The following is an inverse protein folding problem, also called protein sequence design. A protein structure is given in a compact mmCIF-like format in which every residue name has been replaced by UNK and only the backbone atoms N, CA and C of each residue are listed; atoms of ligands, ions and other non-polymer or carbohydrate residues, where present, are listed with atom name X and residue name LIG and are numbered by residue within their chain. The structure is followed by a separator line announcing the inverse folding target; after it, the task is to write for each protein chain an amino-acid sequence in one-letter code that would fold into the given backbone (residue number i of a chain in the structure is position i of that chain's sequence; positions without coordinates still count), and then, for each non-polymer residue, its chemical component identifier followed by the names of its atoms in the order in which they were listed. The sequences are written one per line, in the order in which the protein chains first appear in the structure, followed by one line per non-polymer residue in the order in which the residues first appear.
data_IF_621335993498
#
_entry.id   IF_621335993498
#
_cell.length_a   1.000
_cell.length_b   1.000
_cell.length_c   1.000
_cell.angle_alpha   90.00
_cell.angle_beta   90.00
_cell.angle_gamma   90.00
#
_symmetry.space_group_name_H-M   'P 1'
#
loop_
_entity.id
_entity.type
_entity.pdbx_description
1 polymer ?
#
# COMPACT_ATOMS: atom_id res chain seq x y z
N UNK A 1 -29.88 -5.55 -9.65
CA UNK A 1 -28.83 -5.59 -7.76
C UNK A 1 -28.70 -4.45 -8.12
N UNK A 2 -29.13 -3.56 -7.30
CA UNK A 2 -29.17 -2.53 -7.05
C UNK A 2 -28.39 -0.72 -6.70
N UNK A 3 -27.92 -1.17 -7.71
CA UNK A 3 -26.36 -0.35 -8.04
C UNK A 3 -26.30 1.48 -6.79
N UNK A 4 -28.13 1.77 -6.62
CA UNK A 4 -28.55 2.91 -6.58
C UNK A 4 -28.55 2.61 -4.93
N UNK A 5 -28.67 1.58 -4.36
CA UNK A 5 -28.50 1.18 -3.04
C UNK A 5 -26.80 1.38 -2.50
N UNK A 6 -26.08 0.58 -3.25
CA UNK A 6 -24.95 0.85 -2.77
C UNK A 6 -23.90 1.98 -3.06
N UNK A 7 -24.79 3.07 -3.92
CA UNK A 7 -23.74 4.58 -3.90
C UNK A 7 -24.73 4.93 -2.40
N UNK A 8 -25.94 4.78 -2.19
CA UNK A 8 -26.48 5.81 -1.23
C UNK A 8 -25.65 5.15 -0.17
N UNK A 9 -25.50 4.22 0.19
CA UNK A 9 -24.58 3.35 1.61
C UNK A 9 -22.74 3.83 1.75
N UNK A 10 -22.75 3.48 0.19
CA UNK A 10 -20.87 3.93 0.10
C UNK A 10 -20.73 6.05 0.37
N UNK A 11 -21.75 6.46 0.31
CA UNK A 11 -22.11 8.25 0.31
C UNK A 11 -22.04 8.44 1.85
N UNK A 12 -22.94 7.87 2.45
CA UNK A 12 -23.01 7.82 3.59
C UNK A 12 -22.36 7.49 4.46
N UNK A 13 -21.67 6.19 4.59
CA UNK A 13 -19.84 5.79 4.86
C UNK A 13 -18.65 7.28 4.84
N UNK A 14 -18.63 7.65 3.50
CA UNK A 14 -17.87 7.87 2.99
C UNK A 14 -17.43 9.84 3.56
N UNK A 15 -18.94 9.90 3.93
CA UNK A 15 -19.54 10.89 4.71
C UNK A 15 -18.81 11.07 6.66
N UNK A 16 -19.46 9.81 6.77
CA UNK A 16 -18.77 9.63 8.29
C UNK A 16 -17.12 9.51 8.35
N UNK A 17 -16.71 9.10 7.34
CA UNK A 17 -15.45 8.48 7.62
C UNK A 17 -14.51 10.03 7.18
N UNK A 18 -14.99 10.52 6.44
CA UNK A 18 -14.50 12.09 6.26
C UNK A 18 -14.79 13.14 7.45
N UNK A 19 -15.52 13.11 8.37
CA UNK A 19 -15.66 14.05 9.84
C UNK A 19 -14.26 13.46 10.47
N UNK A 20 -14.52 12.02 10.75
CA UNK A 20 -13.13 11.16 11.41
C UNK A 20 -11.73 11.97 10.88
N UNK A 21 -11.73 11.32 9.91
CA UNK A 21 -10.32 12.14 9.24
C UNK A 21 -10.03 13.38 9.42
N UNK A 22 -11.00 14.42 9.35
CA UNK A 22 -10.88 15.85 9.45
C UNK A 22 -10.48 16.12 10.96
N UNK A 23 -10.93 15.53 11.99
CA UNK A 23 -10.82 15.99 13.64
C UNK A 23 -9.11 15.04 13.34
N UNK A 24 -8.74 14.07 13.16
CA UNK A 24 -7.55 13.71 13.29
C UNK A 24 -6.76 14.23 12.62
N UNK A 25 -6.85 14.63 11.49
CA UNK A 25 -5.94 15.56 10.52
C UNK A 25 -5.33 16.53 11.26
N UNK A 26 -6.50 17.33 11.93
CA UNK A 26 -6.15 18.78 12.42
C UNK A 26 -5.62 18.81 13.38
N UNK A 27 -6.11 17.75 14.32
CA UNK A 27 -5.11 17.20 15.95
C UNK A 27 -3.65 16.95 15.43
N UNK A 28 -3.38 16.23 14.24
CA UNK A 28 -2.12 15.48 13.91
C UNK A 28 -1.12 16.95 13.15
N UNK A 29 -1.93 17.84 12.43
CA UNK A 29 -1.39 19.03 11.91
C UNK A 29 -1.01 20.19 13.18
N UNK A 30 -1.92 20.15 14.10
CA UNK A 30 -1.55 21.10 14.81
C UNK A 30 -0.59 20.73 15.86
N UNK A 31 -0.42 19.18 16.63
CA UNK A 31 0.41 18.50 16.99
C UNK A 31 1.77 18.68 16.39
N UNK A 32 2.15 17.95 15.34
CA UNK A 32 3.10 17.95 14.25
C UNK A 32 3.61 19.69 14.27
N UNK A 33 3.07 20.55 13.97
CA UNK A 33 3.29 22.07 13.62
C UNK A 33 4.37 22.73 14.87
N UNK A 34 3.08 22.34 15.82
CA UNK A 34 4.23 23.11 17.38
C UNK A 34 5.35 22.31 17.33
N UNK A 35 5.49 20.75 17.22
CA UNK A 35 6.86 19.82 17.36
C UNK A 35 7.93 20.39 16.49
N UNK A 36 7.22 20.67 15.10
CA UNK A 36 8.26 21.36 13.84
C UNK A 36 8.68 22.47 14.33
N UNK A 37 7.62 23.21 14.74
CA UNK A 37 8.35 24.69 15.09
C UNK A 37 9.33 24.64 16.44
N UNK A 38 9.10 23.76 17.59
CA UNK A 38 9.92 23.92 18.69
C UNK A 38 11.36 22.95 18.27
N UNK A 39 11.36 22.26 17.24
CA UNK A 39 12.41 21.21 16.76
C UNK A 39 13.63 22.54 15.76
N UNK A 40 12.88 23.79 15.33
CA UNK A 40 13.73 24.12 14.52
C UNK A 40 13.84 25.36 15.65
N UNK A 41 13.40 25.54 16.38
CA UNK A 41 13.81 27.04 17.37
C UNK A 41 15.58 26.14 18.03
N UNK A 42 14.94 24.73 18.41
CA UNK A 42 16.12 24.25 19.42
C UNK A 42 16.93 24.31 18.48
N UNK A 43 17.24 23.81 16.96
CA UNK A 43 18.14 23.44 16.25
C UNK A 43 18.76 25.01 16.06
N UNK A 44 18.67 26.28 15.62
CA UNK A 44 18.75 27.33 15.90
C UNK A 44 19.54 28.04 17.52
N UNK A 45 19.23 27.33 17.92
CA UNK A 45 19.63 27.92 19.47
C UNK A 45 20.53 27.00 19.75
N UNK A 46 20.59 25.68 19.32
CA UNK A 46 22.17 24.87 18.91
C UNK A 46 23.06 25.21 18.25
N UNK A 47 22.14 26.09 17.06
CA UNK A 47 23.74 26.78 16.41
C UNK A 47 24.13 27.70 16.74
N UNK A 48 23.40 28.64 17.58
CA UNK A 48 23.76 29.99 18.20
C UNK A 48 24.54 29.95 19.29
N UNK A 49 24.27 28.84 20.26
CA UNK A 49 24.88 27.87 21.07
C UNK A 49 26.61 27.59 21.05
N UNK A 50 26.72 27.37 19.86
CA UNK A 50 28.13 26.78 18.90
C UNK A 50 28.55 27.91 19.12
N UNK A 51 28.38 28.62 18.17
CA UNK A 51 29.33 29.62 17.69
C UNK A 51 29.46 31.15 18.62
N UNK A 52 28.64 31.22 19.76
CA UNK A 52 28.78 31.48 20.86
C UNK A 52 29.80 30.89 22.09
N UNK A 53 29.95 28.91 21.76
CA UNK A 53 30.87 28.69 22.47
C UNK A 53 32.40 28.76 22.08
N UNK A 54 32.43 28.65 20.80
CA UNK A 54 33.63 28.85 19.49
C UNK A 54 34.34 30.19 20.07
N UNK A 55 33.34 31.11 19.91
CA UNK A 55 33.66 32.39 19.95
C UNK A 55 34.38 33.00 21.46
N UNK A 56 33.67 32.02 22.47
CA UNK A 56 34.25 31.90 23.98
C UNK A 56 35.67 31.75 23.75
N UNK A 57 35.63 30.28 23.60
CA UNK A 57 36.87 29.64 23.26
C UNK A 57 38.06 29.47 22.51
N UNK A 58 37.97 30.31 21.57
CA UNK A 58 38.69 30.41 20.97
C UNK A 58 39.65 31.28 20.88
N UNK A 59 39.12 32.59 22.17
CA UNK A 59 39.88 33.60 22.96
C UNK A 59 41.25 32.88 24.03
N UNK A 60 40.56 31.95 24.44
CA UNK A 60 41.69 30.87 25.59
C UNK A 60 42.55 29.80 24.44
N UNK A 61 42.10 29.05 23.76
CA UNK A 61 42.80 27.94 23.19
C UNK A 61 42.97 28.44 21.78
N UNK A 62 43.42 27.37 20.16
CA UNK A 62 43.61 28.06 19.01
C UNK A 62 41.91 27.27 18.75
N UNK A 63 41.85 28.06 17.50
CA UNK A 63 40.71 27.75 16.60
C UNK A 63 40.51 26.26 16.19
N UNK A 64 42.07 25.46 15.84
CA UNK A 64 41.33 24.12 16.15
C UNK A 64 41.42 23.29 16.95
N UNK A 65 41.61 23.02 17.86
CA UNK A 65 41.37 22.87 19.27
C UNK A 65 39.77 23.18 19.89
N UNK A 66 39.93 24.43 19.56
CA UNK A 66 38.01 25.00 19.60
C UNK A 66 37.27 23.89 18.98
N UNK A 67 37.64 24.08 17.24
CA UNK A 67 36.62 23.68 16.65
C UNK A 67 36.55 21.94 16.91
N UNK A 68 37.66 21.03 17.39
CA UNK A 68 37.73 20.04 17.54
C UNK A 68 37.05 19.80 18.60
N UNK A 69 36.89 20.42 20.17
CA UNK A 69 36.36 20.33 20.92
C UNK A 69 34.88 20.57 20.81
N UNK A 70 34.31 21.68 20.30
CA UNK A 70 32.95 21.62 19.90
C UNK A 70 32.46 20.44 19.07
N UNK A 71 32.79 20.01 18.05
CA UNK A 71 32.68 19.08 17.31
C UNK A 71 32.73 17.45 17.88
N UNK A 72 33.85 17.37 18.77
CA UNK A 72 33.43 16.29 19.74
C UNK A 72 32.03 16.28 20.62
N UNK A 73 32.19 17.44 21.11
CA UNK A 73 30.93 17.99 22.11
C UNK A 73 29.33 17.71 21.37
N UNK A 74 29.32 18.31 19.78
CA UNK A 74 28.26 17.44 18.79
C UNK A 74 28.01 16.70 18.95
N UNK A 75 29.14 15.29 18.57
CA UNK A 75 28.83 14.04 18.39
C UNK A 75 28.31 13.50 19.38
N UNK A 76 29.17 14.00 20.74
CA UNK A 76 28.01 13.77 21.93
C UNK A 76 26.77 13.49 22.08
N UNK A 77 26.36 15.14 21.56
CA UNK A 77 24.39 15.21 21.38
C UNK A 77 23.84 14.63 20.50
N UNK A 78 24.85 14.05 19.88
CA UNK A 78 24.55 13.34 18.82
C UNK A 78 24.04 11.85 18.86
N UNK A 79 24.75 11.31 19.72
CA UNK A 79 25.29 9.58 20.03
C UNK A 79 23.76 9.57 21.02
N UNK A 80 23.76 10.67 22.11
CA UNK A 80 22.66 10.57 23.17
C UNK A 80 21.55 11.26 22.57
N UNK A 81 21.40 11.47 21.55
CA UNK A 81 20.49 11.47 20.81
C UNK A 81 19.40 10.56 19.92
N UNK A 82 20.81 9.53 19.55
CA UNK A 82 20.42 8.49 18.44
C UNK A 82 20.31 7.15 19.41
N UNK A 83 20.50 7.04 20.55
CA UNK A 83 20.05 6.04 21.92
C UNK A 83 18.92 6.53 22.50
N UNK A 84 18.48 7.80 22.38
CA UNK A 84 16.99 8.03 23.08
C UNK A 84 16.05 7.83 21.94
N UNK A 85 16.30 8.06 20.28
CA UNK A 85 15.58 7.75 19.30
C UNK A 85 15.55 6.20 19.07
N UNK A 86 16.22 5.29 19.32
CA UNK A 86 16.22 4.02 19.40
C UNK A 86 15.31 3.45 20.89
N UNK A 87 15.28 4.31 21.87
CA UNK A 87 14.31 3.66 22.96
C UNK A 87 13.35 4.18 22.62
N UNK A 88 13.01 5.43 21.66
CA UNK A 88 11.51 5.70 21.63
C UNK A 88 10.36 4.34 20.78
N UNK A 89 9.30 4.16 21.54
CA UNK A 89 8.16 3.22 21.42
C UNK A 89 7.98 3.20 20.50
N UNK A 90 8.49 2.89 19.16
CA UNK A 90 8.10 2.70 18.26
C UNK A 90 7.47 1.14 17.70
N UNK A 91 7.55 0.12 18.64
CA UNK A 91 7.61 -1.07 18.60
C UNK A 91 6.15 -1.39 19.14
N UNK A 92 5.50 -1.18 20.36
CA UNK A 92 4.25 -1.31 20.86
C UNK A 92 3.18 -0.78 20.06
N UNK A 93 3.15 0.23 19.75
CA UNK A 93 2.21 1.01 18.57
C UNK A 93 1.91 0.06 17.10
N UNK A 94 3.27 0.28 16.63
CA UNK A 94 3.48 -1.03 15.57
C UNK A 94 2.71 -2.44 15.78
N UNK A 95 2.97 -3.21 16.96
CA UNK A 95 2.63 -4.56 17.27
C UNK A 95 1.03 -4.35 17.28
N UNK A 96 0.86 -3.41 17.73
CA UNK A 96 -0.79 -3.14 18.22
C UNK A 96 -1.50 -2.65 16.66
N UNK A 97 -1.02 -2.59 15.95
CA UNK A 97 -1.85 -2.07 14.59
C UNK A 97 -1.24 -3.51 13.78
N UNK A 98 -0.44 -4.21 14.31
CA UNK A 98 -0.04 -5.63 13.46
C UNK A 98 -1.00 -6.52 14.14
N UNK A 99 -1.53 -6.53 15.22
CA UNK A 99 -2.78 -7.79 15.73
C UNK A 99 -3.92 -7.04 15.56
N UNK A 100 -4.17 -6.19 15.51
CA UNK A 100 -5.58 -5.64 14.94
C UNK A 100 -6.10 -6.27 12.93
N UNK A 101 -4.97 -5.76 12.45
CA UNK A 101 -4.70 -6.29 11.22
C UNK A 101 -4.81 -7.77 10.87
N UNK A 102 -3.98 -8.53 11.71
CA UNK A 102 -3.94 -10.03 11.89
C UNK A 102 -5.73 -10.72 12.53
N UNK A 103 -6.59 -9.78 13.37
CA UNK A 103 -7.23 -10.20 13.63
C UNK A 103 -8.54 -9.96 12.96
N UNK A 104 -8.49 -8.64 11.79
CA UNK A 104 -9.44 -8.43 11.25
C UNK A 104 -9.20 -9.71 9.79
N UNK A 105 -7.71 -9.93 9.42
CA UNK A 105 -8.02 -10.93 8.46
C UNK A 105 -8.31 -11.85 8.59
N UNK A 106 -8.24 -12.96 10.00
CA UNK A 106 -8.76 -14.04 10.69
C UNK A 106 -10.41 -13.94 10.43
N UNK A 107 -10.91 -12.83 10.57
CA UNK A 107 -12.34 -12.54 10.82
C UNK A 107 -12.95 -12.86 9.23
N UNK A 108 -11.57 -11.86 8.75
CA UNK A 108 -12.50 -11.60 7.14
C UNK A 108 -12.29 -13.19 6.16
N UNK A 109 -11.37 -13.96 7.15
CA UNK A 109 -11.25 -15.88 6.44
C UNK A 109 -11.85 -16.39 7.05
N UNK A 110 -12.69 -16.34 8.21
CA UNK A 110 -13.85 -17.05 9.09
C UNK A 110 -15.38 -16.32 8.05
N UNK A 111 -15.19 -15.14 7.82
CA UNK A 111 -16.57 -14.37 6.54
C UNK A 111 -16.51 -15.15 5.43
N UNK A 112 -15.31 -15.08 4.97
CA UNK A 112 -14.93 -15.67 3.42
C UNK A 112 -15.44 -17.31 2.94
N UNK A 113 -14.63 -18.05 4.36
CA UNK A 113 -15.44 -19.32 4.10
C UNK A 113 -16.50 -19.80 4.45
N UNK A 114 -17.32 -18.95 5.63
CA UNK A 114 -18.91 -19.15 5.78
C UNK A 114 -19.70 -18.75 4.10
N UNK A 115 -19.36 -17.47 3.57
CA UNK A 115 -19.46 -16.94 2.48
C UNK A 115 -19.34 -18.09 0.97
N UNK A 116 -18.22 -18.89 0.97
CA UNK A 116 -18.12 -19.95 0.11
C UNK A 116 -19.14 -21.14 0.96
N UNK A 117 -19.22 -21.15 1.45
CA UNK A 117 -19.79 -22.33 2.26
C UNK A 117 -21.22 -22.31 1.96
N UNK A 118 -21.98 -21.18 1.99
CA UNK A 118 -23.47 -20.86 1.44
C UNK A 118 -23.50 -20.83 0.19
N UNK A 119 -21.88 -19.89 -0.54
CA UNK A 119 -22.63 -20.05 -2.29
C UNK A 119 -22.19 -21.66 -2.55
N UNK A 120 -21.13 -22.49 -2.02
CA UNK A 120 -21.36 -24.05 -2.56
C UNK A 120 -22.90 -24.59 -2.00
N UNK A 121 -22.88 -24.27 -1.09
CA UNK A 121 -24.46 -25.25 -0.49
C UNK A 121 -25.99 -24.76 -1.63
N UNK A 122 -25.65 -23.39 -2.14
CA UNK A 122 -26.73 -22.98 -3.51
C UNK A 122 -26.65 -23.68 -4.21
N UNK A 123 -25.04 -23.32 -5.02
CA UNK A 123 -24.49 -23.94 -5.81
C UNK A 123 -25.02 -25.78 -6.27
N UNK A 124 -24.99 -26.33 -4.79
CA UNK A 124 -24.51 -27.85 -5.05
C UNK A 124 -26.50 -28.26 -4.72
N UNK A 125 -27.74 -27.36 -4.74
CA UNK A 125 -28.82 -27.57 -4.75
C UNK A 125 -29.56 -26.76 -5.69
N UNK A 126 -30.74 -26.63 -6.75
CA UNK A 126 -30.88 -27.92 -7.63
C UNK A 126 -30.93 -27.73 -8.86
N UNK A 127 -29.88 -26.88 -9.43
CA UNK A 127 -29.23 -26.60 -10.65
C UNK A 127 -28.72 -27.97 -11.22
N UNK A 128 -28.04 -29.14 -10.80
CA UNK A 128 -27.49 -30.03 -11.36
C UNK A 128 -28.15 -31.03 -12.08
N UNK A 129 -29.37 -30.53 -12.07
CA UNK A 129 -30.82 -31.71 -12.68
C UNK A 129 -30.90 -30.80 -14.05
N UNK A 130 -30.56 -29.77 -14.08
CA UNK A 130 -31.04 -29.13 -15.63
C UNK A 130 -29.70 -28.05 -16.36
N UNK A 131 -28.47 -28.54 -16.04
CA UNK A 131 -27.19 -28.19 -16.64
C UNK A 131 -27.12 -29.42 -18.05
N UNK A 132 -27.09 -30.10 -17.89
CA UNK A 132 -26.82 -30.92 -18.92
C UNK A 132 -27.08 -30.58 -20.25
N UNK A 133 -28.38 -30.42 -19.84
CA UNK A 133 -29.62 -29.28 -21.42
C UNK A 133 -29.01 -28.19 -21.88
N UNK A 134 -28.51 -27.34 -21.16
CA UNK A 134 -28.24 -26.15 -21.53
C UNK A 134 -26.90 -25.59 -22.31
N UNK A 135 -26.07 -26.35 -21.09
CA UNK A 135 -24.54 -26.39 -21.30
C UNK A 135 -24.08 -27.21 -22.83
N UNK A 136 -24.45 -27.83 -23.17
CA UNK A 136 -23.64 -28.68 -24.56
C UNK A 136 -24.40 -28.11 -25.67
N UNK A 137 -25.21 -26.90 -25.50
CA UNK A 137 -25.53 -26.67 -26.93
C UNK A 137 -24.25 -25.11 -26.88
N UNK A 138 -24.23 -24.37 -25.83
CA UNK A 138 -23.87 -23.21 -25.78
C UNK A 138 -22.04 -23.49 -26.07
N UNK A 139 -21.61 -24.42 -25.42
CA UNK A 139 -20.47 -25.39 -25.90
C UNK A 139 -20.09 -25.65 -27.00
N UNK A 140 -20.89 -26.50 -27.28
CA UNK A 140 -20.56 -26.66 -29.18
C UNK A 140 -20.54 -25.55 -30.16
N UNK A 141 -21.49 -24.29 -29.52
CA UNK A 141 -21.32 -23.12 -30.09
C UNK A 141 -20.17 -22.24 -30.53
N UNK A 142 -19.56 -22.64 -29.01
CA UNK A 142 -18.12 -21.38 -29.12
C UNK A 142 -17.13 -22.23 -30.09
N UNK A 143 -17.27 -23.25 -29.80
CA UNK A 143 -15.64 -24.34 -30.99
C UNK A 143 -16.26 -24.18 -31.85
N UNK A 144 -17.54 -24.29 -32.76
CA UNK A 144 -18.05 -24.05 -33.61
C UNK A 144 -17.56 -22.97 -34.42
N UNK A 145 -17.83 -21.76 -33.94
CA UNK A 145 -17.52 -20.43 -34.22
C UNK A 145 -15.68 -20.21 -33.88
N UNK A 146 -15.29 -20.66 -33.08
CA UNK A 146 -13.52 -20.69 -32.95
C UNK A 146 -12.77 -21.76 -33.93
N UNK A 147 -13.46 -22.91 -34.81
CA UNK A 147 -13.00 -23.42 -36.05
C UNK A 147 -13.49 -22.90 -37.21
N UNK A 148 -14.79 -21.92 -37.13
CA UNK A 148 -14.74 -21.28 -38.42
C UNK A 148 -13.91 -20.14 -38.76
N UNK A 149 -13.51 -19.62 -37.67
CA UNK A 149 -12.22 -18.40 -37.21
C UNK A 149 -10.95 -18.95 -37.66
N UNK A 150 -10.68 -20.13 -37.60
CA UNK A 150 -9.38 -20.79 -37.92
C UNK A 150 -9.05 -21.11 -39.38
N UNK A 151 -10.18 -21.53 -39.94
CA UNK A 151 -10.09 -22.04 -41.49
C UNK A 151 -9.85 -20.73 -42.46
N UNK A 152 -10.06 -19.78 -42.20
CA UNK A 152 -9.85 -18.40 -42.89
C UNK A 152 -8.81 -18.30 -43.40
N UNK A 153 -7.91 -19.06 -42.54
CA UNK A 153 -5.91 -18.11 -42.14
C UNK A 153 -5.39 -19.06 -43.49
N UNK A 154 -5.58 -20.14 -43.77
CA UNK A 154 -4.90 -21.14 -44.56
C UNK A 154 -5.16 -21.53 -45.62
N UNK A 155 -5.56 -20.57 -46.84
CA UNK A 155 -5.65 -20.56 -48.13
C UNK A 155 -4.99 -19.98 -49.13
N UNK A 156 -4.23 -18.58 -47.82
CA UNK A 156 -2.94 -18.20 -49.00
C UNK A 156 -1.68 -18.02 -49.26
N UNK A 157 -1.33 -19.27 -48.74
CA UNK A 157 0.43 -19.79 -48.14
C UNK A 157 0.88 -20.75 -49.16
N UNK A 158 0.44 -21.16 -50.13
CA UNK A 158 1.16 -21.91 -50.79
C UNK A 158 1.35 -21.71 -52.38
N UNK A 159 2.36 -21.10 -53.05
CA UNK A 159 2.71 -21.40 -54.51
C UNK A 159 3.29 -22.78 -54.60
N UNK A 160 3.10 -23.10 -56.11
CA UNK A 160 2.98 -24.36 -56.39
C UNK A 160 4.54 -24.59 -56.95
N UNK A 161 5.38 -25.56 -55.92
CA UNK A 161 6.81 -25.86 -56.96
C UNK A 161 6.68 -26.42 -58.40
N UNK A 162 8.37 -25.86 -58.79
CA UNK A 162 7.88 -26.09 -60.54
C UNK A 162 8.50 -27.16 -61.04
N UNK A 163 8.05 -27.21 -62.35
CA UNK A 163 8.36 -28.50 -63.39
C UNK A 163 7.36 -29.12 -64.27
N UNK A 164 7.17 -29.08 -65.46
CA UNK A 164 7.05 -29.42 -66.66
C UNK A 164 6.77 -31.07 -66.66
N UNK A 165 6.69 -31.65 -68.13
CA UNK A 165 5.88 -31.01 -69.29
C UNK A 165 4.68 -31.91 -69.82
N UNK A 166 4.15 -31.29 -70.92
CA UNK A 166 3.68 -32.84 -71.87
C UNK A 166 2.60 -31.94 -73.25
N UNK A 167 3.31 -32.57 -74.70
CA UNK A 167 1.97 -32.18 -75.35
C UNK A 167 2.18 -30.47 -76.13
#
# INVERSE_FOLDING_TARGET
MDTENVAKHLRLLWRTDRVIADIRLRHLLVGLGLRAFAALIAVFGLLMLELAAYLALVQVTSAVLAAAALGGCNFVIAAVLLILASRAPSGREIELANEIHSSSMDALQLEARSLQADISNIVNHPLNKLIPLLVVPLATMVIRALRAHAGSENETANPPPDGAPTA
#
